data_IF_118762256425
#
_entry.id   IF_118762256425
#
_cell.length_a   1.000
_cell.length_b   1.000
_cell.length_c   1.000
_cell.angle_alpha   90.00
_cell.angle_beta   90.00
_cell.angle_gamma   90.00
#
_symmetry.space_group_name_H-M   'P 1'
#
loop_
_entity.id
_entity.type
_entity.pdbx_description
1 polymer ?
#
# COMPACT_ATOMS: atom_id res chain seq x y z
N UNK A 1 0.22 -12.40 -29.45
CA UNK A 1 1.18 -11.88 -28.70
C UNK A 1 0.89 -12.01 -27.05
N UNK A 2 1.97 -12.35 -26.61
CA UNK A 2 1.57 -12.49 -25.32
C UNK A 2 1.56 -11.08 -24.24
N UNK A 3 0.49 -11.27 -23.71
CA UNK A 3 0.31 -9.69 -22.93
C UNK A 3 1.52 -9.88 -21.70
N UNK A 4 1.75 -8.42 -22.28
CA UNK A 4 2.81 -7.72 -21.34
C UNK A 4 2.54 -6.64 -20.32
N UNK A 5 2.62 -6.99 -18.66
CA UNK A 5 2.50 -6.52 -17.80
C UNK A 5 3.62 -5.36 -17.22
N UNK A 6 3.07 -4.34 -16.59
CA UNK A 6 4.41 -3.61 -15.85
C UNK A 6 3.65 -3.07 -14.39
N UNK A 7 4.59 -2.96 -13.26
CA UNK A 7 4.62 -2.66 -11.92
C UNK A 7 5.00 -1.49 -12.00
N UNK A 8 4.54 0.16 -11.69
CA UNK A 8 5.54 0.69 -11.35
C UNK A 8 5.78 0.82 -9.64
N UNK A 9 6.57 1.60 -9.37
CA UNK A 9 7.50 1.72 -8.15
C UNK A 9 7.85 0.62 -7.46
N UNK A 10 8.32 -0.08 -8.50
CA UNK A 10 8.54 -1.64 -8.22
C UNK A 10 9.81 -1.96 -7.42
N UNK A 11 10.95 -0.96 -7.44
CA UNK A 11 12.00 -1.53 -6.53
C UNK A 11 11.47 -0.64 -4.96
N UNK A 12 10.09 -0.57 -4.64
CA UNK A 12 9.50 -0.38 -3.00
C UNK A 12 8.65 -1.84 -2.62
N UNK A 13 8.48 -1.99 -1.46
CA UNK A 13 8.76 -3.01 -0.52
C UNK A 13 7.39 -3.60 -1.15
N UNK A 14 5.89 -3.48 -1.41
CA UNK A 14 4.81 -3.84 -2.07
C UNK A 14 5.18 -3.81 -3.75
N UNK A 15 6.15 -2.99 -4.33
CA UNK A 15 6.75 -3.47 -5.80
C UNK A 15 7.00 -4.87 -6.18
N UNK A 16 8.02 -5.03 -5.13
CA UNK A 16 9.25 -6.12 -5.31
C UNK A 16 8.39 -7.20 -4.86
N UNK A 17 7.54 -7.31 -3.80
CA UNK A 17 6.78 -8.61 -3.66
C UNK A 17 5.65 -8.88 -5.05
N UNK A 18 4.96 -8.04 -5.16
CA UNK A 18 4.28 -7.70 -6.66
C UNK A 18 4.95 -8.24 -8.09
N UNK A 19 6.15 -7.69 -8.19
CA UNK A 19 6.77 -8.37 -9.14
C UNK A 19 7.25 -9.82 -9.10
N UNK A 20 7.61 -10.38 -7.96
CA UNK A 20 7.90 -12.01 -7.72
C UNK A 20 6.54 -12.74 -7.93
N UNK A 21 5.52 -12.06 -7.48
CA UNK A 21 4.37 -12.98 -7.35
C UNK A 21 4.05 -12.78 -9.18
N UNK A 22 3.60 -11.96 -9.57
CA UNK A 22 3.53 -11.60 -11.07
C UNK A 22 4.16 -12.53 -12.07
N UNK A 23 5.39 -12.10 -11.55
CA UNK A 23 6.44 -13.24 -12.11
C UNK A 23 6.06 -14.79 -12.50
N UNK A 24 5.53 -15.46 -10.99
CA UNK A 24 5.12 -16.72 -10.77
C UNK A 24 3.44 -17.25 -11.55
N UNK A 25 2.84 -16.02 -11.64
CA UNK A 25 1.66 -16.26 -12.40
C UNK A 25 1.59 -15.59 -13.41
N UNK A 26 2.52 -15.16 -14.76
CA UNK A 26 2.18 -15.38 -15.66
C UNK A 26 4.01 -15.42 -16.68
N UNK A 27 5.14 -15.69 -16.21
CA UNK A 27 6.61 -15.83 -16.35
C UNK A 27 6.99 -14.17 -15.90
N UNK A 28 8.46 -14.54 -16.42
CA UNK A 28 9.67 -13.10 -16.07
C UNK A 28 9.67 -12.61 -17.46
N UNK A 29 9.33 -13.13 -18.54
CA UNK A 29 9.48 -12.52 -19.60
C UNK A 29 8.51 -11.61 -20.27
N UNK A 30 7.26 -11.47 -19.48
CA UNK A 30 5.74 -11.18 -19.65
C UNK A 30 5.52 -9.61 -18.42
N UNK A 31 6.53 -9.92 -17.75
CA UNK A 31 6.94 -8.54 -16.84
C UNK A 31 7.95 -7.36 -16.28
N UNK A 32 7.33 -6.15 -16.84
CA UNK A 32 7.91 -4.67 -16.65
C UNK A 32 8.23 -4.48 -15.64
N UNK A 33 9.24 -4.25 -14.75
CA UNK A 33 9.50 -3.47 -13.85
C UNK A 33 9.62 -2.03 -14.02
N UNK A 34 8.99 -0.84 -13.73
CA UNK A 34 8.93 0.41 -13.60
C UNK A 34 9.70 1.09 -12.49
N UNK A 35 10.92 1.84 -12.90
CA UNK A 35 11.82 1.58 -11.48
C UNK A 35 12.33 3.44 -11.66
N UNK A 36 12.55 4.53 -10.85
CA UNK A 36 12.90 5.84 -11.25
C UNK A 36 14.29 5.99 -10.77
N UNK A 37 15.52 4.58 -10.54
CA UNK A 37 16.48 3.99 -10.19
C UNK A 37 16.98 3.05 -10.49
N UNK A 38 17.92 3.07 -12.12
CA UNK A 38 17.97 1.45 -12.58
C UNK A 38 19.17 0.53 -11.69
N UNK A 39 19.95 1.27 -11.06
CA UNK A 39 20.85 0.35 -10.91
C UNK A 39 20.07 -0.14 -9.27
N UNK A 40 19.23 0.71 -8.72
CA UNK A 40 18.31 -0.22 -7.76
C UNK A 40 17.69 -0.98 -8.28
N UNK A 41 17.12 -0.56 -9.25
CA UNK A 41 16.38 -1.86 -9.79
C UNK A 41 17.20 -2.83 -10.49
N UNK A 42 18.23 -2.96 -10.65
CA UNK A 42 18.92 -4.01 -10.80
C UNK A 42 19.41 -5.19 -10.03
N UNK A 43 19.74 -4.53 -8.76
CA UNK A 43 20.42 -4.80 -7.40
C UNK A 43 18.66 -5.66 -6.50
N UNK A 44 17.78 -4.91 -6.39
CA UNK A 44 16.75 -5.92 -6.20
C UNK A 44 15.82 -6.58 -6.75
N UNK A 45 15.79 -6.81 -7.92
CA UNK A 45 14.60 -7.48 -8.75
C UNK A 45 14.87 -8.59 -9.08
N UNK A 46 14.08 -9.57 -9.52
CA UNK A 46 14.14 -10.97 -10.25
C UNK A 46 15.28 -10.71 -11.17
N UNK A 47 16.55 -11.41 -11.31
CA UNK A 47 17.13 -11.76 -12.44
C UNK A 47 16.30 -12.08 -13.50
N UNK A 48 16.19 -11.51 -15.05
CA UNK A 48 15.49 -11.86 -16.20
C UNK A 48 14.14 -11.10 -16.63
N UNK A 49 13.58 -9.96 -15.48
CA UNK A 49 13.05 -9.27 -15.60
C UNK A 49 13.22 -8.08 -16.33
N UNK A 50 12.62 -7.42 -17.02
CA UNK A 50 12.70 -6.02 -18.19
C UNK A 50 12.58 -5.08 -17.02
N UNK A 51 13.66 -4.31 -17.00
CA UNK A 51 13.54 -2.92 -16.41
C UNK A 51 13.45 -2.03 -16.93
N UNK A 52 12.95 -0.62 -17.06
CA UNK A 52 12.61 0.69 -17.43
C UNK A 52 12.78 1.47 -17.05
N UNK A 53 12.86 2.60 -17.33
CA UNK A 53 13.03 3.54 -16.39
C UNK A 53 11.87 4.36 -16.29
N UNK A 54 11.23 5.02 -15.46
CA UNK A 54 10.11 5.98 -15.47
C UNK A 54 9.83 6.88 -14.17
N UNK A 55 9.48 8.15 -14.10
CA UNK A 55 10.12 8.83 -12.93
C UNK A 55 8.43 9.51 -13.04
N UNK A 56 7.64 9.42 -11.70
CA UNK A 56 6.31 10.26 -11.62
C UNK A 56 5.95 11.27 -12.06
N UNK A 57 7.52 12.10 -11.46
CA UNK A 57 7.81 13.57 -11.62
C UNK A 57 7.73 13.76 -13.45
N UNK A 58 8.27 13.28 -14.35
CA UNK A 58 7.88 13.00 -15.82
C UNK A 58 7.24 12.25 -16.39
N UNK A 59 6.29 13.08 -17.05
CA UNK A 59 5.68 12.38 -18.23
C UNK A 59 5.81 11.66 -18.99
N UNK A 60 7.08 12.09 -19.52
CA UNK A 60 7.82 11.70 -21.21
C UNK A 60 8.76 9.76 -20.22
N UNK A 61 8.85 10.36 -19.11
CA UNK A 61 10.14 9.29 -18.71
C UNK A 61 8.63 7.72 -19.06
N UNK A 62 7.66 8.43 -18.55
CA UNK A 62 6.62 7.29 -18.00
C UNK A 62 6.11 6.53 -19.14
N UNK A 63 5.27 7.58 -20.14
CA UNK A 63 5.36 7.19 -21.68
C UNK A 63 5.94 5.80 -22.11
N UNK A 64 7.52 6.34 -22.04
CA UNK A 64 8.46 5.39 -22.60
C UNK A 64 8.73 3.80 -22.19
N UNK A 65 8.56 4.15 -20.57
CA UNK A 65 8.53 3.27 -20.24
C UNK A 65 7.15 1.67 -20.11
N UNK A 66 5.50 2.87 -20.71
CA UNK A 66 4.74 2.02 -20.32
C UNK A 66 4.38 1.59 -21.83
N UNK A 67 5.78 2.38 -23.17
CA UNK A 67 4.93 1.58 -24.58
C UNK A 67 4.87 0.22 -24.74
N UNK A 68 4.22 -0.39 -25.12
CA UNK A 68 3.90 -1.81 -25.75
C UNK A 68 3.57 -2.38 -24.24
N UNK A 69 3.11 -2.13 -23.04
CA UNK A 69 1.99 -2.20 -22.48
C UNK A 69 0.77 -2.70 -22.53
N UNK A 70 0.30 -3.85 -21.98
CA UNK A 70 -0.88 -4.33 -21.99
C UNK A 70 -1.76 -3.73 -20.54
N UNK A 71 -1.20 -4.15 -19.49
CA UNK A 71 -1.87 -3.89 -18.50
C UNK A 71 -0.60 -3.53 -17.40
N UNK A 72 -1.07 -2.57 -16.47
CA UNK A 72 -0.07 -1.69 -15.90
C UNK A 72 -0.69 -1.75 -14.19
N UNK A 73 0.09 -2.31 -12.95
CA UNK A 73 -0.05 -1.91 -11.84
C UNK A 73 0.28 -0.56 -11.56
N UNK A 74 -0.30 0.22 -11.10
CA UNK A 74 0.19 1.51 -10.51
C UNK A 74 -0.02 1.66 -9.37
N UNK A 75 1.14 1.73 -8.36
CA UNK A 75 1.41 1.63 -7.43
C UNK A 75 1.18 3.29 -6.63
N UNK A 76 0.44 3.76 -5.87
CA UNK A 76 0.25 5.15 -5.61
C UNK A 76 2.12 5.82 -4.66
N UNK A 77 2.17 6.73 -5.55
CA UNK A 77 3.55 7.35 -4.77
C UNK A 77 2.99 7.53 -3.22
N UNK A 78 4.17 7.85 -2.60
CA UNK A 78 4.15 8.53 -1.27
C UNK A 78 4.68 10.19 -0.98
N UNK A 79 3.84 10.39 -0.17
CA UNK A 79 3.22 11.80 0.24
C UNK A 79 4.81 12.59 0.38
N UNK A 80 5.03 13.75 0.52
CA UNK A 80 5.99 14.67 0.87
C UNK A 80 7.25 15.15 -0.20
N UNK A 81 7.15 14.21 -1.46
CA UNK A 81 8.03 14.62 -2.85
C UNK A 81 7.97 16.10 -3.26
N UNK A 82 9.24 16.79 -3.95
CA UNK A 82 9.34 18.02 -4.12
C UNK A 82 8.13 18.26 -5.45
N UNK A 83 7.65 17.31 -6.49
CA UNK A 83 6.40 17.34 -7.09
C UNK A 83 4.94 16.91 -5.71
N UNK A 84 4.03 17.56 -6.10
CA UNK A 84 3.06 16.97 -5.38
C UNK A 84 3.08 15.85 -5.89
N UNK A 85 2.20 14.59 -4.71
CA UNK A 85 1.45 14.18 -4.96
C UNK A 85 0.59 13.49 -5.97
N UNK A 86 -0.68 14.73 -6.40
CA UNK A 86 -1.54 14.39 -6.93
C UNK A 86 -1.28 14.84 -8.57
N UNK A 87 -0.16 16.01 -8.34
CA UNK A 87 0.73 15.86 -9.97
C UNK A 87 1.03 14.34 -10.63
N UNK A 88 1.92 13.69 -9.53
CA UNK A 88 2.56 12.97 -9.78
C UNK A 88 1.52 11.72 -10.57
N UNK A 89 0.69 11.63 -9.91
CA UNK A 89 -0.55 10.68 -10.27
C UNK A 89 -0.77 10.70 -11.27
N UNK A 90 -1.60 12.39 -11.68
CA UNK A 90 -1.80 12.80 -13.40
C UNK A 90 -0.87 12.81 -13.82
N UNK A 91 0.83 12.76 -14.16
CA UNK A 91 1.35 12.24 -14.56
C UNK A 91 1.52 10.78 -15.22
N UNK A 92 1.20 9.93 -14.24
CA UNK A 92 1.03 8.67 -14.48
C UNK A 92 -0.33 8.30 -15.61
N UNK A 93 -1.34 8.81 -15.06
CA UNK A 93 -2.56 8.56 -15.26
C UNK A 93 -2.37 9.14 -17.43
N UNK A 94 -2.08 9.96 -17.59
CA UNK A 94 -1.97 10.74 -18.58
C UNK A 94 -0.75 9.96 -19.32
N UNK A 95 0.31 9.63 -18.81
CA UNK A 95 1.04 8.42 -19.60
C UNK A 95 0.62 7.53 -19.56
N UNK A 96 -0.36 6.18 -18.85
CA UNK A 96 -1.09 5.51 -19.29
C UNK A 96 -2.07 5.64 -20.42
N UNK A 97 -2.62 6.56 -19.96
CA UNK A 97 -3.62 7.09 -21.68
C UNK A 97 -2.91 7.33 -23.36
N UNK A 98 -1.40 8.15 -22.98
CA UNK A 98 -1.29 8.07 -24.09
C UNK A 98 0.05 6.88 -24.62
N UNK A 99 0.19 6.27 -23.99
CA UNK A 99 0.85 4.53 -24.21
C UNK A 99 -0.27 3.71 -24.77
N UNK A 100 -1.45 4.24 -24.63
CA UNK A 100 -2.55 3.38 -25.06
C UNK A 100 -2.57 1.58 -23.74
N UNK A 101 -2.11 1.64 -22.61
CA UNK A 101 -2.18 0.64 -21.81
C UNK A 101 -4.33 0.39 -21.78
N UNK A 102 -4.38 -0.75 -21.98
CA UNK A 102 -5.45 -1.35 -22.30
C UNK A 102 -6.50 -1.00 -20.43
N UNK A 103 -5.47 -1.47 -19.45
CA UNK A 103 -6.41 -1.83 -17.90
C UNK A 103 -4.72 -1.20 -17.23
N UNK A 104 -5.59 -0.63 -16.28
CA UNK A 104 -4.98 -0.07 -15.14
C UNK A 104 -5.54 -1.09 -13.95
N UNK A 105 -4.99 -1.38 -12.89
CA UNK A 105 -5.11 -1.50 -11.31
C UNK A 105 -4.18 -0.96 -10.29
N UNK A 106 -5.38 0.01 -9.85
CA UNK A 106 -4.42 1.32 -9.13
C UNK A 106 -4.80 0.89 -7.21
N UNK A 107 -3.83 1.17 -6.82
CA UNK A 107 -3.54 1.19 -5.56
C UNK A 107 -4.01 2.12 -4.65
N UNK A 108 -5.57 2.28 -4.23
CA UNK A 108 -6.02 3.35 -3.25
C UNK A 108 -6.49 3.29 -2.06
N UNK A 109 -7.12 4.12 -1.66
CA UNK A 109 -7.94 3.95 -0.43
C UNK A 109 -8.85 3.51 -0.14
N UNK A 110 -9.31 3.10 1.27
CA UNK A 110 -10.49 2.56 1.65
C UNK A 110 -11.66 3.63 1.48
N UNK A 111 -12.63 3.15 1.01
CA UNK A 111 -13.83 3.84 0.93
C UNK A 111 -13.50 5.50 0.41
N UNK A 112 -12.32 5.55 -0.93
CA UNK A 112 -12.11 6.70 -1.33
C UNK A 112 -13.15 7.30 -1.64
N UNK A 113 -14.14 7.33 -1.80
CA UNK A 113 -15.23 8.57 -2.54
C UNK A 113 -16.08 9.51 -1.15
N UNK A 114 -16.10 8.87 0.26
CA UNK A 114 -16.77 9.18 0.97
C UNK A 114 -15.70 9.25 2.72
N UNK A 115 -14.37 9.01 2.36
CA UNK A 115 -13.47 8.76 3.44
C UNK A 115 -13.41 10.29 3.89
N UNK A 116 -12.78 11.25 4.96
CA UNK A 116 -13.09 12.30 5.10
C UNK A 116 -10.92 12.57 5.51
N UNK A 117 -10.41 11.05 5.44
CA UNK A 117 -8.93 11.18 5.26
C UNK A 117 -8.30 12.13 4.71
N UNK A 118 -7.30 12.79 5.18
CA UNK A 118 -6.10 13.85 3.81
C UNK A 118 -5.80 12.95 3.04
N UNK A 119 -5.73 11.81 3.44
CA UNK A 119 -5.01 10.42 2.47
C UNK A 119 -5.85 10.53 1.01
N UNK A 120 -7.22 10.35 1.67
CA UNK A 120 -8.25 10.27 0.39
C UNK A 120 -8.30 10.77 -0.57
N UNK A 121 -8.00 12.35 -0.74
CA UNK A 121 -8.10 13.08 -1.50
C UNK A 121 -7.20 13.17 -2.63
N UNK A 122 -6.15 12.53 -2.70
CA UNK A 122 -5.17 12.21 -3.64
C UNK A 122 -5.63 11.46 -4.71
N UNK A 123 -5.91 9.80 -3.69
CA UNK A 123 -6.59 9.02 -4.23
C UNK A 123 -8.02 9.28 -4.98
N UNK A 124 -8.90 9.77 -4.35
CA UNK A 124 -10.08 10.45 -4.98
C UNK A 124 -9.97 10.89 -6.64
N UNK A 125 -8.87 12.11 -6.60
CA UNK A 125 -8.44 12.73 -7.40
C UNK A 125 -8.07 11.31 -8.53
N UNK A 126 -7.13 10.35 -8.42
CA UNK A 126 -6.61 9.62 -9.06
C UNK A 126 -7.81 8.67 -9.80
N UNK A 127 -8.12 8.19 -8.69
CA UNK A 127 -10.04 7.01 -9.37
C UNK A 127 -10.57 8.01 -10.59
N UNK A 128 -10.75 9.39 -9.95
CA UNK A 128 -11.52 10.04 -11.23
C UNK A 128 -10.86 10.46 -12.06
N UNK A 129 -9.53 11.08 -12.42
CA UNK A 129 -8.70 10.60 -13.66
C UNK A 129 -8.85 9.59 -14.24
N UNK A 130 -8.34 8.48 -13.98
CA UNK A 130 -8.54 7.38 -14.73
C UNK A 130 -10.04 6.97 -14.89
N UNK A 131 -11.09 7.38 -14.51
CA UNK A 131 -12.54 7.38 -14.95
C UNK A 131 -12.50 7.97 -16.00
N UNK A 132 -12.37 9.57 -15.89
CA UNK A 132 -12.08 10.48 -17.22
C UNK A 132 -11.49 10.21 -18.17
N UNK A 133 -10.29 9.54 -18.26
CA UNK A 133 -9.81 9.15 -19.25
C UNK A 133 -10.32 8.11 -20.06
N UNK A 134 -11.81 7.48 -19.65
CA UNK A 134 -11.86 5.85 -20.02
C UNK A 134 -11.30 4.87 -19.81
N UNK A 135 -10.48 4.75 -19.21
CA UNK A 135 -9.44 3.73 -18.94
C UNK A 135 -10.45 2.78 -17.93
N UNK A 136 -9.51 1.46 -18.57
CA UNK A 136 -10.20 -0.37 -18.06
C UNK A 136 -9.28 0.21 -16.56
N UNK A 137 -10.62 -0.01 -15.48
CA UNK A 137 -9.27 -0.19 -14.48
C UNK A 137 -9.99 -0.90 -13.00
N UNK A 138 -9.30 -1.26 -12.59
CA UNK A 138 -9.49 -2.18 -10.73
C UNK A 138 -8.90 -1.07 -9.70
N UNK A 139 -9.98 -0.42 -9.08
CA UNK A 139 -9.42 0.56 -8.01
C UNK A 139 -9.27 -0.93 -6.75
N UNK A 140 -7.75 -0.95 -6.59
CA UNK A 140 -7.20 -1.52 -5.07
C UNK A 140 -7.27 -0.67 -3.79
N UNK A 141 -8.36 -0.57 -3.42
CA UNK A 141 -8.74 -0.01 -1.73
C UNK A 141 -8.38 -0.48 -0.82
N UNK A 142 -7.05 -0.80 -0.80
CA UNK A 142 -5.74 -1.30 0.29
C UNK A 142 -6.41 -0.74 1.78
N UNK A 143 -6.96 -1.36 2.76
CA UNK A 143 -7.07 -0.88 4.12
C UNK A 143 -5.50 -0.36 4.49
N UNK A 144 -5.72 -0.86 5.97
CA UNK A 144 -4.11 -0.60 6.94
C UNK A 144 -3.09 -1.81 7.05
N UNK A 145 -1.54 -1.20 6.05
CA UNK A 145 -0.99 -2.19 6.16
C UNK A 145 -0.42 -2.34 7.60
N UNK A 146 -0.23 -3.58 8.48
CA UNK A 146 0.14 -3.91 9.83
C UNK A 146 1.50 -3.48 10.05
N UNK A 147 2.38 -3.18 8.95
CA UNK A 147 3.73 -2.48 8.81
C UNK A 147 3.91 -1.20 9.35
N UNK A 148 2.53 -0.01 9.05
CA UNK A 148 2.44 1.19 9.62
C UNK A 148 2.58 1.42 10.93
N UNK A 149 2.54 0.06 11.89
CA UNK A 149 2.30 0.04 13.64
C UNK A 149 3.34 -0.79 14.24
N UNK A 150 4.59 -0.18 13.36
CA UNK A 150 6.11 -0.54 13.65
C UNK A 150 6.12 -0.10 15.06
N UNK A 151 6.16 1.25 15.11
CA UNK A 151 6.40 1.69 16.81
C UNK A 151 5.48 1.42 17.80
N UNK A 152 4.04 1.17 17.29
CA UNK A 152 3.30 0.15 18.53
C UNK A 152 4.02 -1.05 18.81
N UNK A 153 4.58 -2.20 17.45
CA UNK A 153 4.84 -3.36 17.69
C UNK A 153 6.11 -3.35 18.38
N UNK A 154 7.25 -2.33 18.03
CA UNK A 154 8.61 -2.69 18.72
C UNK A 154 8.38 -1.89 20.52
N UNK A 155 7.30 -1.23 20.45
CA UNK A 155 7.29 -0.79 22.00
C UNK A 155 6.86 -1.87 22.79
N UNK A 156 6.15 -2.84 22.35
CA UNK A 156 5.21 -4.02 23.23
C UNK A 156 6.59 -5.15 23.06
N UNK A 157 7.29 -5.45 21.97
CA UNK A 157 8.51 -6.31 21.61
C UNK A 157 9.57 -5.70 22.16
N UNK A 158 9.73 -4.81 23.43
CA UNK A 158 10.76 -4.52 23.50
C UNK A 158 9.92 -4.37 25.47
N UNK A 159 8.74 -4.60 25.62
CA UNK A 159 8.51 -5.17 26.89
C UNK A 159 7.98 -3.19 27.65
N UNK A 160 8.14 -2.37 26.62
CA UNK A 160 7.58 -1.06 26.64
C UNK A 160 6.20 -0.81 26.51
N UNK A 161 5.12 0.13 27.75
CA UNK A 161 3.80 0.46 26.88
C UNK A 161 3.79 0.75 25.44
N UNK A 162 2.74 0.10 25.01
CA UNK A 162 2.34 0.46 23.88
C UNK A 162 1.44 0.97 23.59
N UNK A 163 1.79 2.69 22.86
CA UNK A 163 0.60 3.92 22.99
C UNK A 163 -0.16 4.07 21.88
N UNK A 164 -1.14 4.08 21.40
CA UNK A 164 -2.24 4.48 20.79
C UNK A 164 -3.08 6.04 21.06
N UNK A 165 -3.55 6.65 19.83
CA UNK A 165 -4.54 7.88 20.87
C UNK A 165 -6.02 7.56 20.15
N UNK A 166 -6.06 6.73 18.95
CA UNK A 166 -7.63 6.83 18.49
C UNK A 166 -8.28 5.30 19.47
N UNK A 167 -9.67 5.66 19.40
CA UNK A 167 -10.90 4.33 20.09
C UNK A 167 -11.09 3.35 18.64
N UNK A 168 -10.69 4.28 17.53
CA UNK A 168 -11.97 3.31 16.36
C UNK A 168 -10.80 2.04 16.00
N UNK A 169 -11.61 1.26 14.86
CA UNK A 169 -10.89 0.40 14.49
C UNK A 169 -10.38 -0.01 13.25
N UNK A 170 -9.38 -0.83 12.46
CA UNK A 170 -8.53 -1.09 11.43
C UNK A 170 -8.82 -2.11 10.62
N UNK A 171 -8.75 -3.14 9.81
CA UNK A 171 -8.50 -4.25 8.77
C UNK A 171 -7.02 -4.16 8.70
N UNK A 172 -6.66 -4.40 9.50
CA UNK A 172 -4.74 -5.01 9.36
C UNK A 172 -4.50 -6.19 8.56
N UNK A 173 -3.34 -6.13 7.79
CA UNK A 173 -2.96 -7.43 7.16
C UNK A 173 -1.51 -6.85 6.57
N UNK A 174 -0.60 -7.61 6.20
CA UNK A 174 0.46 -7.93 6.02
C UNK A 174 0.49 -7.15 4.40
N UNK A 175 1.39 -6.18 4.43
CA UNK A 175 1.70 -5.63 3.13
C UNK A 175 1.52 -6.52 1.85
N UNK A 176 3.07 -7.32 2.00
CA UNK A 176 2.91 -8.87 1.00
C UNK A 176 1.56 -9.33 0.56
N UNK A 177 0.37 -9.17 1.53
CA UNK A 177 -0.99 -10.02 1.36
C UNK A 177 -1.57 -8.65 0.62
N UNK A 178 -1.49 -7.57 0.29
CA UNK A 178 -2.49 -6.54 -0.58
C UNK A 178 -1.04 -6.79 -1.83
N UNK A 179 -0.24 -7.02 -1.85
CA UNK A 179 0.48 -6.91 -2.90
C UNK A 179 0.68 -8.22 -3.65
N UNK A 180 0.46 -9.27 -3.18
CA UNK A 180 -0.10 -10.47 -3.58
C UNK A 180 -1.78 -10.69 -4.51
N UNK A 181 -2.29 -9.94 -3.60
CA UNK A 181 -3.68 -9.75 -4.41
C UNK A 181 -3.94 -9.02 -5.58
N UNK A 182 -3.43 -7.86 -5.45
CA UNK A 182 -2.67 -6.67 -6.25
C UNK A 182 -1.87 -7.38 -8.06
N UNK A 183 -0.78 -8.04 -7.67
CA UNK A 183 -0.68 -9.41 -8.65
C UNK A 183 -1.83 -10.34 -9.12
N UNK A 184 -2.56 -10.43 -8.46
CA UNK A 184 -3.48 -11.55 -8.83
C UNK A 184 -4.20 -10.93 -9.87
N UNK A 185 -5.19 -9.31 -9.43
CA UNK A 185 -6.21 -8.87 -9.86
C UNK A 185 -5.81 -8.52 -11.31
N UNK A 186 -4.34 -8.18 -11.38
CA UNK A 186 -3.87 -7.78 -13.07
C UNK A 186 -3.76 -8.82 -14.12
N UNK A 187 -4.03 -9.91 -13.67
CA UNK A 187 -3.82 -11.15 -14.76
C UNK A 187 -5.28 -11.41 -14.61
N UNK A 188 -6.30 -10.70 -14.20
CA UNK A 188 -7.72 -11.56 -14.25
C UNK A 188 -8.21 -11.45 -15.50
N UNK A 189 -9.28 -12.11 -16.20
CA UNK A 189 -9.44 -11.73 -17.52
C UNK A 189 -11.07 -10.63 -17.24
N UNK A 190 -11.51 -10.90 -16.36
CA UNK A 190 -12.68 -10.06 -15.92
C UNK A 190 -12.46 -9.58 -13.68
N UNK A 191 -11.76 -8.69 -13.78
CA UNK A 191 -12.21 -8.29 -12.58
C UNK A 191 -13.26 -6.95 -12.32
N UNK A 192 -13.15 -7.12 -11.13
CA UNK A 192 -14.10 -5.99 -10.54
C UNK A 192 -13.57 -4.75 -10.67
N UNK A 193 -14.68 -3.65 -10.83
CA UNK A 193 -13.65 -2.18 -11.19
C UNK A 193 -13.51 -1.74 -9.70
N UNK A 194 -13.83 -2.01 -9.01
CA UNK A 194 -13.39 -1.75 -7.14
C UNK A 194 -13.04 -3.06 -6.29
N UNK A 195 -12.10 -3.43 -5.38
CA UNK A 195 -12.04 -3.74 -4.49
C UNK A 195 -11.81 -2.95 -2.94
N UNK A 196 -12.42 -3.25 -2.04
CA UNK A 196 -12.10 -3.02 -0.89
C UNK A 196 -11.72 -4.25 -0.32
N UNK A 197 -9.96 -3.95 0.00
CA UNK A 197 -9.39 -4.59 0.53
C UNK A 197 -9.28 -4.71 2.38
N UNK A 198 -9.30 -5.81 2.78
CA UNK A 198 -9.00 -5.60 4.31
C UNK A 198 -8.86 -6.48 4.96
N UNK A 199 -8.22 -6.55 6.32
CA UNK A 199 -8.47 -7.74 6.97
C UNK A 199 -9.22 -7.62 8.03
N UNK A 200 -9.26 -8.57 8.55
CA UNK A 200 -10.05 -8.47 9.87
C UNK A 200 -10.15 -7.31 10.45
N UNK A 201 -11.73 -6.50 10.80
CA UNK A 201 -11.73 -5.08 11.75
C UNK A 201 -11.23 -5.51 13.10
N UNK A 202 -10.44 -4.62 14.02
CA UNK A 202 -10.23 -4.91 15.18
C UNK A 202 -9.69 -3.52 15.54
N UNK A 203 -9.69 -3.39 16.88
CA UNK A 203 -9.25 -2.37 18.04
C UNK A 203 -7.35 -2.55 18.10
N UNK A 204 -6.75 -1.33 18.84
CA UNK A 204 -5.56 -1.45 19.18
C UNK A 204 -5.60 -2.35 19.98
N UNK A 205 -6.44 -2.30 21.32
CA UNK A 205 -6.78 -3.40 22.11
C UNK A 205 -6.47 -4.94 22.05
N UNK A 206 -7.30 -5.51 20.32
CA UNK A 206 -6.90 -6.74 19.85
C UNK A 206 -5.37 -6.79 19.58
N UNK A 207 -5.33 -6.06 18.92
CA UNK A 207 -3.42 -5.43 18.28
C UNK A 207 -2.80 -5.51 19.54
N UNK A 208 -2.75 -5.42 20.62
CA UNK A 208 -2.06 -5.11 21.66
C UNK A 208 -2.01 -6.90 22.37
N UNK A 209 -3.26 -7.15 22.36
CA UNK A 209 -3.68 -8.58 23.13
C UNK A 209 -3.02 -9.92 21.97
N UNK A 210 -2.57 -9.32 20.73
CA UNK A 210 -1.76 -10.63 19.53
C UNK A 210 -0.57 -9.96 19.52
N UNK A 211 -0.11 -8.64 19.81
CA UNK A 211 1.53 -8.48 20.32
C UNK A 211 1.92 -9.19 21.73
N UNK A 212 1.26 -9.38 22.40
CA UNK A 212 1.16 -10.04 23.34
C UNK A 212 1.57 -11.18 23.23
N UNK A 213 0.67 -11.88 22.57
CA UNK A 213 0.46 -13.10 22.07
C UNK A 213 1.41 -13.81 21.36
N UNK A 214 1.94 -12.97 20.65
CA UNK A 214 2.99 -12.93 19.81
C UNK A 214 4.77 -12.91 20.24
N UNK A 215 5.25 -12.34 21.10
CA UNK A 215 6.00 -12.02 21.54
C UNK A 215 6.25 -12.58 23.01
N UNK A 216 5.08 -13.07 23.76
CA UNK A 216 5.06 -13.15 25.56
C UNK A 216 5.35 -12.42 26.11
N UNK A 217 5.67 -11.37 25.70
CA UNK A 217 5.50 -10.14 26.78
C UNK A 217 4.61 -9.56 27.58
N UNK A 218 4.50 -9.13 28.93
CA UNK A 218 3.54 -8.40 29.30
C UNK A 218 4.04 -6.71 29.42
N UNK A 219 3.23 -5.96 28.92
CA UNK A 219 3.12 -5.06 28.36
C UNK A 219 2.27 -4.10 28.47
N UNK A 220 2.09 -2.71 29.30
CA UNK A 220 0.62 -2.35 28.86
C UNK A 220 0.11 -1.56 27.64
N UNK A 221 -0.89 -1.93 27.71
CA UNK A 221 -1.54 -0.88 25.99
C UNK A 221 -2.16 -0.19 26.26
N UNK A 222 -2.50 1.21 26.20
CA UNK A 222 -2.45 2.69 26.73
C UNK A 222 -2.92 3.00 25.56
N UNK A 223 -4.35 3.70 25.99
CA UNK A 223 -4.95 4.76 24.98
C UNK A 223 -4.25 6.16 25.30
N UNK A 224 -4.00 6.76 25.19
CA UNK A 224 -3.78 8.71 25.70
C UNK A 224 -4.22 9.72 24.45
N UNK A 225 -4.27 11.03 24.62
CA UNK A 225 -4.50 11.63 23.81
C UNK A 225 -3.87 12.40 22.61
N UNK A 226 -4.46 12.11 21.51
CA UNK A 226 -3.13 12.62 20.54
C UNK A 226 -2.00 13.56 20.52
N UNK A 227 -2.27 14.69 21.31
CA UNK A 227 -0.87 15.74 21.66
C UNK A 227 -0.08 14.72 22.90
N UNK A 228 -0.44 13.93 23.82
CA UNK A 228 0.20 13.32 24.69
C UNK A 228 1.23 12.36 23.58
N UNK A 229 0.49 11.43 22.18
CA UNK A 229 1.15 10.73 21.65
C UNK A 229 2.34 11.42 20.90
N UNK A 230 1.99 12.26 20.04
CA UNK A 230 2.95 13.41 20.03
C UNK A 230 4.16 13.27 20.62
N UNK A 231 4.11 14.48 22.18
CA UNK A 231 4.78 14.05 22.95
C UNK A 231 6.31 13.21 23.11
N UNK A 232 5.30 12.09 23.44
CA UNK A 232 6.03 10.73 23.24
C UNK A 232 6.71 10.27 22.82
N UNK A 233 6.46 10.92 21.22
CA UNK A 233 7.60 10.47 19.61
C UNK A 233 8.51 11.87 19.94
N UNK A 234 8.40 13.25 20.19
CA UNK A 234 9.15 13.96 20.36
C UNK A 234 10.30 13.55 21.42
N UNK A 235 9.82 13.24 22.72
CA UNK A 235 10.43 13.04 24.02
C UNK A 235 11.14 11.39 23.72
N UNK A 236 10.72 10.82 22.59
CA UNK A 236 11.90 9.49 21.86
C UNK A 236 13.17 10.25 20.80
N UNK A 237 12.79 11.16 20.68
CA UNK A 237 14.00 11.93 19.86
C UNK A 237 13.35 11.80 18.49
N UNK A 238 12.22 12.13 17.43
CA UNK A 238 11.65 12.40 16.83
C UNK A 238 11.95 14.22 16.79
N UNK A 239 12.19 14.50 15.64
CA UNK A 239 11.65 16.16 15.72
C UNK A 239 10.44 16.37 15.43
N UNK A 240 9.78 17.70 15.44
CA UNK A 240 8.26 18.09 15.60
C UNK A 240 7.58 17.81 14.13
N UNK A 241 7.80 17.59 12.88
CA UNK A 241 7.64 17.23 11.48
C UNK A 241 7.10 15.64 11.45
N UNK A 242 8.48 14.86 12.03
CA UNK A 242 8.67 13.53 11.46
C UNK A 242 7.46 13.19 13.01
N UNK A 243 7.63 13.74 14.02
CA UNK A 243 6.54 12.78 15.41
C UNK A 243 4.90 13.20 14.90
N UNK A 244 4.72 14.89 14.05
CA UNK A 244 3.60 15.05 13.59
C UNK A 244 3.23 14.03 12.54
N UNK A 245 3.75 13.80 11.52
CA UNK A 245 3.87 12.86 10.73
C UNK A 245 3.57 11.62 11.28
N UNK A 246 4.34 10.83 12.04
CA UNK A 246 3.74 9.50 12.70
C UNK A 246 2.07 9.67 13.26
N UNK A 247 2.13 10.53 14.34
CA UNK A 247 1.00 11.33 14.62
C UNK A 247 -0.44 10.73 13.92
N UNK A 248 0.02 11.58 12.51
CA UNK A 248 -1.06 11.52 11.57
C UNK A 248 -1.90 10.23 11.37
N UNK A 249 -0.36 9.00 11.14
CA UNK A 249 -0.82 7.73 10.68
C UNK A 249 -2.27 7.10 11.36
N UNK A 250 -2.86 7.61 12.48
CA UNK A 250 -4.13 6.97 12.81
C UNK A 250 -4.99 8.02 12.65
N UNK A 251 -5.06 9.06 12.12
CA UNK A 251 -6.02 9.98 11.56
C UNK A 251 -6.82 9.29 10.91
N UNK A 252 -6.73 8.21 9.89
CA UNK A 252 -7.54 7.46 8.84
C UNK A 252 -8.37 6.21 9.75
N UNK A 253 -7.62 6.13 10.54
CA UNK A 253 -8.59 5.12 11.64
C UNK A 253 -9.40 5.85 12.52
N UNK A 254 -9.03 6.83 13.41
CA UNK A 254 -9.74 7.88 14.01
C UNK A 254 -11.27 8.21 13.14
N UNK A 255 -11.25 8.50 11.85
CA UNK A 255 -12.23 9.26 11.14
C UNK A 255 -13.17 7.98 10.85
N UNK A 256 -12.54 6.61 11.22
CA UNK A 256 -13.51 5.61 10.54
C UNK A 256 -13.52 4.56 9.21
N UNK A 257 -12.52 5.35 8.25
CA UNK A 257 -12.28 4.99 7.23
C UNK A 257 -11.81 3.94 6.76
N UNK A 258 -11.16 3.61 8.04
CA UNK A 258 -10.71 2.00 7.74
C UNK A 258 -11.51 1.01 8.25
N UNK A 259 -12.37 1.63 9.35
CA UNK A 259 -13.47 0.48 9.68
C UNK A 259 -14.51 -0.28 8.80
N UNK A 260 -14.36 0.04 7.79
CA UNK A 260 -15.05 -1.04 6.76
C UNK A 260 -14.57 -2.62 6.95
N UNK A 261 -15.78 -3.08 6.95
CA UNK A 261 -15.49 -4.98 7.16
C UNK A 261 -15.24 -5.45 5.34
N UNK A 262 -14.56 -6.16 4.91
CA UNK A 262 -14.84 -6.86 3.47
C UNK A 262 -13.78 -8.10 3.45
N UNK A 263 -14.00 -9.01 2.60
CA UNK A 263 -13.39 -10.20 2.78
C UNK A 263 -12.86 -10.27 1.39
N UNK A 264 -12.78 -9.74 0.67
CA UNK A 264 -12.69 -9.41 -0.96
C UNK A 264 -10.94 -9.81 -1.32
N UNK A 265 -9.79 -9.17 0.20
CA UNK A 265 -8.34 -9.64 0.31
C UNK A 265 -8.53 -11.25 0.01
N UNK A 266 -9.48 -11.81 0.66
CA UNK A 266 -9.20 -13.54 1.20
C UNK A 266 -9.81 -14.01 0.25
N UNK A 267 -10.75 -13.61 -0.80
CA UNK A 267 -11.52 -14.31 -2.06
C UNK A 267 -10.15 -13.88 -2.97
N UNK A 268 -9.47 -13.34 -3.36
CA UNK A 268 -8.77 -12.77 -4.56
C UNK A 268 -7.60 -13.59 -3.64
N UNK A 269 -7.34 -13.59 -3.04
CA UNK A 269 -5.91 -14.47 -2.51
C UNK A 269 -6.49 -15.82 -2.32
N UNK A 270 -7.70 -16.57 -2.41
CA UNK A 270 -7.84 -17.48 -2.26
C UNK A 270 -7.32 -18.25 -0.96
N UNK A 271 -7.19 -18.00 0.14
CA UNK A 271 -6.68 -18.15 1.40
C UNK A 271 -6.93 -17.53 2.48
N UNK A 272 -7.16 -17.89 3.67
CA UNK A 272 -7.28 -17.01 4.58
C UNK A 272 -5.54 -16.24 4.96
N UNK A 273 -6.28 -15.03 5.65
CA UNK A 273 -5.05 -14.21 6.13
C UNK A 273 -4.08 -14.68 7.13
N UNK A 274 -2.66 -14.47 7.10
CA UNK A 274 -1.98 -14.58 8.55
C UNK A 274 -2.26 -14.42 9.47
N UNK A 275 -2.27 -14.88 10.53
CA UNK A 275 -2.91 -14.94 11.78
C UNK A 275 -2.33 -13.69 12.29
N UNK A 276 -2.90 -12.03 12.99
CA UNK A 276 -2.50 -11.32 13.94
C UNK A 276 -0.79 -11.75 14.21
N UNK A 277 -1.02 -12.75 14.95
CA UNK A 277 0.28 -12.97 16.10
C UNK A 277 1.23 -13.69 15.03
N UNK A 278 0.90 -14.12 13.84
CA UNK A 278 1.68 -14.86 12.58
C UNK A 278 2.26 -13.73 12.56
N UNK A 279 1.93 -12.78 11.66
CA UNK A 279 1.82 -11.68 11.38
C UNK A 279 3.01 -10.26 11.55
N UNK A 280 2.51 -10.62 13.17
CA UNK A 280 3.20 -9.59 13.65
C UNK A 280 4.80 -10.10 13.70
N UNK A 281 5.05 -11.18 14.47
CA UNK A 281 6.58 -11.76 14.42
C UNK A 281 6.62 -12.26 12.62
N UNK A 282 6.29 -12.09 11.82
CA UNK A 282 6.75 -12.21 10.82
C UNK A 282 7.75 -10.44 10.49
N UNK A 283 6.75 -9.72 11.10
CA UNK A 283 7.72 -8.24 10.66
C UNK A 283 8.48 -7.70 12.20
N UNK A 284 8.59 -8.59 12.78
CA UNK A 284 9.39 -8.49 14.21
C UNK A 284 10.90 -8.98 13.92
N UNK A 285 10.36 -9.97 13.24
CA UNK A 285 11.96 -11.02 13.08
C UNK A 285 12.36 -10.65 11.02
#
# INVERSE_FOLDING_TARGET
MNMKYAITAATGNFGQIAIKKLIDLVGSDNVIAIVRNLEKGQKLLPKGVEIRQGDYDDVTTMEKALKGIDRVLFISSQPGGKVARGTQHQNVVTAIKNAGVDFVAYTSFPNAQASTSALANDHRLTEKLIEEQGIKHSFLRNNWYLQNEMGFLQSGANNQTATYWTDQQAGWALEREYAEAAAKVITLENPDAIYEFAGKIRSYADLGAALQTATGNNFEVKQVSRDAYQAQLQAGGLDADTAALFTSFQAPIEDGSLSHQSDSLVKVLGRELTSLPEAINEILN
#
